data_IF_018929161115
#
_entry.id   IF_018929161115
#
_cell.length_a   1.000
_cell.length_b   1.000
_cell.length_c   1.000
_cell.angle_alpha   90.00
_cell.angle_beta   90.00
_cell.angle_gamma   90.00
#
_symmetry.space_group_name_H-M   'P 1'
#
loop_
_entity.id
_entity.type
_entity.pdbx_description
1 polymer ?
#
# COMPACT_ATOMS: atom_id res chain seq x y z
N UNK A 1 14.14 -61.19 7.22
CA UNK A 1 13.47 -60.31 8.42
C UNK A 1 13.46 -60.22 9.71
N UNK A 2 13.89 -59.63 10.56
CA UNK A 2 14.12 -59.87 11.79
C UNK A 2 12.56 -59.21 12.82
N UNK A 3 12.41 -60.00 14.19
CA UNK A 3 10.67 -59.56 14.27
C UNK A 3 10.98 -58.24 14.54
N UNK A 4 11.53 -57.22 15.21
CA UNK A 4 11.28 -56.22 15.16
C UNK A 4 11.30 -55.16 14.12
N UNK A 5 11.88 -55.19 13.34
CA UNK A 5 11.70 -54.98 11.76
C UNK A 5 10.51 -55.79 10.84
N UNK A 6 10.39 -56.82 11.24
CA UNK A 6 8.97 -57.48 10.97
C UNK A 6 7.82 -56.41 11.40
N UNK A 7 7.68 -56.01 12.36
CA UNK A 7 6.74 -55.42 13.58
C UNK A 7 6.34 -54.15 12.14
N UNK A 8 7.47 -53.13 12.07
CA UNK A 8 7.56 -52.07 11.47
C UNK A 8 7.14 -52.05 10.23
N UNK A 9 7.46 -53.03 9.39
CA UNK A 9 7.29 -53.16 8.09
C UNK A 9 5.17 -53.30 8.00
N UNK A 10 5.05 -54.09 9.17
CA UNK A 10 3.49 -54.21 9.33
C UNK A 10 2.94 -53.36 9.73
N UNK A 11 3.14 -52.44 10.42
CA UNK A 11 2.75 -51.00 10.79
C UNK A 11 2.49 -50.24 9.23
N UNK A 12 3.74 -49.90 8.82
CA UNK A 12 3.79 -49.01 7.14
C UNK A 12 2.91 -49.85 5.92
N UNK A 13 2.15 -51.29 6.06
CA UNK A 13 1.59 -51.59 5.10
C UNK A 13 -0.17 -51.15 5.32
N UNK A 14 0.10 -50.19 6.28
CA UNK A 14 -1.43 -49.67 6.87
C UNK A 14 -1.30 -48.08 6.57
N UNK A 15 -0.36 -47.77 6.23
CA UNK A 15 -0.08 -46.38 5.98
C UNK A 15 -0.25 -45.85 4.19
N UNK A 16 -0.84 -44.90 4.60
CA UNK A 16 -1.67 -44.26 3.25
C UNK A 16 -1.05 -43.30 2.77
N UNK A 17 0.21 -42.72 3.16
CA UNK A 17 1.45 -42.09 2.15
C UNK A 17 2.56 -43.34 1.98
N UNK A 18 3.26 -43.10 1.31
CA UNK A 18 4.78 -43.57 0.02
C UNK A 18 5.75 -43.65 1.48
N UNK A 19 6.23 -44.65 1.32
CA UNK A 19 7.36 -44.94 2.40
C UNK A 19 7.89 -45.95 2.30
N UNK A 20 9.59 -46.48 2.60
CA UNK A 20 10.43 -47.28 2.69
C UNK A 20 11.40 -47.47 3.60
N UNK A 21 12.17 -48.92 3.74
CA UNK A 21 12.95 -48.81 5.04
C UNK A 21 14.00 -48.74 4.34
N UNK A 22 15.02 -48.34 4.50
CA UNK A 22 16.23 -48.07 4.10
C UNK A 22 17.56 -48.27 5.37
N UNK A 23 18.89 -49.54 4.82
CA UNK A 23 19.69 -49.73 5.66
C UNK A 23 20.87 -48.70 5.72
N UNK A 24 21.97 -49.36 6.64
CA UNK A 24 22.80 -48.29 6.75
C UNK A 24 23.63 -48.26 5.66
N UNK A 25 23.93 -49.15 4.19
CA UNK A 25 24.59 -48.96 3.19
C UNK A 25 23.40 -48.18 2.11
N UNK A 26 22.49 -47.47 2.76
CA UNK A 26 21.41 -46.88 1.70
C UNK A 26 20.58 -47.46 0.71
N UNK A 27 20.25 -49.33 0.88
CA UNK A 27 19.88 -50.18 0.02
C UNK A 27 18.42 -49.69 1.06
N UNK A 28 17.50 -50.05 0.22
CA UNK A 28 15.98 -49.96 0.12
C UNK A 28 15.50 -51.48 0.60
N UNK A 29 15.68 -51.63 1.62
CA UNK A 29 15.04 -53.11 2.32
C UNK A 29 13.84 -53.84 2.23
N UNK A 30 12.60 -52.56 2.15
CA UNK A 30 11.43 -52.71 1.88
C UNK A 30 11.04 -50.97 1.59
N UNK A 31 9.64 -51.57 1.22
CA UNK A 31 8.26 -50.48 0.60
C UNK A 31 7.60 -51.09 0.54
N UNK A 32 6.39 -49.51 0.80
CA UNK A 32 5.17 -50.25 1.57
C UNK A 32 4.15 -49.87 0.07
N UNK A 33 2.77 -51.04 0.05
CA UNK A 33 2.19 -50.91 -1.19
C UNK A 33 1.95 -49.77 -2.23
N UNK A 34 1.64 -48.50 -1.25
CA UNK A 34 1.64 -47.10 -1.85
C UNK A 34 2.70 -46.65 -2.82
N UNK A 35 4.06 -47.07 -2.03
CA UNK A 35 5.02 -46.56 -3.01
C UNK A 35 5.32 -47.52 -3.83
N UNK A 36 4.76 -48.60 -3.68
CA UNK A 36 5.21 -49.89 -4.98
C UNK A 36 4.27 -49.25 -6.21
N UNK A 37 3.08 -48.91 -5.48
CA UNK A 37 1.82 -48.61 -6.54
C UNK A 37 2.54 -47.68 -7.37
N UNK A 38 2.98 -46.73 -7.05
CA UNK A 38 3.67 -45.29 -7.61
C UNK A 38 4.89 -45.20 -8.47
N UNK A 39 5.93 -46.25 -7.52
CA UNK A 39 7.41 -46.29 -8.89
C UNK A 39 7.67 -48.26 -8.98
N UNK A 40 6.96 -48.71 -8.41
CA UNK A 40 7.06 -50.57 -9.04
C UNK A 40 7.81 -50.68 -7.76
N UNK A 41 8.21 -52.08 -7.48
CA UNK A 41 8.93 -52.86 -6.70
C UNK A 41 10.58 -52.17 -6.66
N UNK A 42 11.11 -51.45 -5.80
CA UNK A 42 12.48 -50.70 -5.12
C UNK A 42 13.11 -51.68 -4.65
N UNK A 43 12.99 -52.60 -4.09
CA UNK A 43 13.55 -53.57 -3.14
C UNK A 43 14.48 -53.78 -3.58
N UNK A 44 16.15 -53.52 -3.01
CA UNK A 44 17.35 -54.12 -3.42
C UNK A 44 17.83 -53.02 -3.84
N UNK A 45 17.13 -51.83 -4.19
CA UNK A 45 18.06 -50.89 -5.07
C UNK A 45 19.10 -49.78 -4.11
N UNK A 46 19.76 -48.79 -4.34
CA UNK A 46 20.18 -48.15 -3.82
C UNK A 46 19.26 -46.45 -3.95
N UNK A 47 19.19 -45.68 -2.74
CA UNK A 47 18.21 -44.75 -2.77
C UNK A 47 18.85 -43.70 -3.58
N UNK A 48 20.58 -43.67 -4.05
CA UNK A 48 20.83 -42.57 -4.69
C UNK A 48 20.76 -42.70 -6.34
N UNK A 49 20.32 -44.05 -6.50
CA UNK A 49 19.87 -44.31 -7.91
C UNK A 49 18.71 -43.56 -8.00
N UNK A 50 17.65 -43.73 -7.07
CA UNK A 50 16.20 -43.23 -7.27
C UNK A 50 16.26 -41.59 -7.33
N UNK A 51 16.74 -41.08 -6.24
CA UNK A 51 17.16 -39.84 -6.00
C UNK A 51 17.39 -38.91 -7.54
N UNK A 52 16.89 -38.17 -7.94
CA UNK A 52 17.42 -37.35 -9.33
C UNK A 52 18.85 -36.49 -8.64
N UNK A 53 19.68 -37.13 -9.63
CA UNK A 53 21.23 -35.89 -8.69
C UNK A 53 21.19 -35.20 -9.38
N UNK A 54 20.18 -34.18 -9.61
CA UNK A 54 20.01 -32.85 -10.26
C UNK A 54 19.48 -31.76 -9.54
N UNK A 55 18.97 -31.84 -8.61
CA UNK A 55 17.95 -30.97 -7.78
C UNK A 55 18.01 -30.88 -6.52
N UNK A 56 18.99 -31.38 -5.95
CA UNK A 56 19.25 -31.36 -4.50
C UNK A 56 19.46 -29.93 -3.50
N UNK A 57 18.11 -28.83 -3.35
CA UNK A 57 18.18 -27.94 -2.56
C UNK A 57 17.48 -28.47 -1.36
N UNK A 58 18.62 -28.95 -0.41
CA UNK A 58 18.12 -29.26 1.04
C UNK A 58 18.14 -28.04 1.80
N UNK A 59 16.60 -27.88 1.86
CA UNK A 59 16.40 -27.05 2.81
C UNK A 59 16.18 -28.07 4.30
N UNK A 60 17.24 -27.99 4.69
CA UNK A 60 16.87 -28.22 6.36
C UNK A 60 16.20 -27.48 7.39
N UNK A 61 15.75 -27.73 7.63
CA UNK A 61 14.54 -27.04 8.45
C UNK A 61 14.71 -27.91 9.63
N UNK A 62 15.80 -28.28 11.22
CA UNK A 62 15.49 -28.78 12.09
C UNK A 62 14.10 -28.44 12.48
N UNK A 63 13.17 -29.19 12.20
CA UNK A 63 11.73 -29.28 13.20
C UNK A 63 12.17 -29.93 14.63
N UNK A 64 12.42 -29.56 15.81
CA UNK A 64 12.32 -30.13 17.05
C UNK A 64 12.71 -32.04 16.93
N UNK A 65 13.28 -32.49 17.98
CA UNK A 65 13.30 -34.19 18.32
C UNK A 65 12.73 -35.12 17.36
N UNK A 66 12.42 -34.72 16.50
CA UNK A 66 11.32 -35.36 15.37
C UNK A 66 11.58 -35.13 13.51
N UNK A 67 12.67 -35.53 13.48
CA UNK A 67 13.09 -36.39 12.04
C UNK A 67 13.46 -34.62 11.26
N UNK A 68 14.70 -35.12 10.29
CA UNK A 68 14.95 -33.91 9.34
C UNK A 68 13.80 -34.38 8.02
N UNK A 69 13.29 -32.96 7.29
CA UNK A 69 12.49 -33.45 6.33
C UNK A 69 13.57 -32.57 5.04
N UNK A 70 12.82 -32.77 3.89
CA UNK A 70 13.28 -32.36 2.81
C UNK A 70 12.85 -32.52 1.33
N UNK A 71 12.85 -31.88 0.72
CA UNK A 71 12.05 -31.70 -0.61
C UNK A 71 12.90 -32.51 -1.65
N UNK A 72 12.21 -33.57 -2.37
CA UNK A 72 12.92 -33.62 -3.74
C UNK A 72 12.12 -34.36 -4.69
N UNK A 73 12.80 -34.73 -5.90
CA UNK A 73 11.66 -35.43 -6.94
C UNK A 73 12.57 -36.68 -7.15
N UNK A 74 11.26 -37.51 -7.51
CA UNK A 74 11.18 -38.79 -7.92
C UNK A 74 9.92 -38.80 -9.21
N UNK A 75 10.78 -39.01 -10.27
CA UNK A 75 10.48 -39.18 -11.29
C UNK A 75 9.38 -38.24 -11.70
N UNK A 76 9.61 -37.06 -11.75
CA UNK A 76 9.65 -35.55 -11.98
C UNK A 76 8.27 -35.27 -10.95
N UNK A 77 8.17 -36.10 -10.10
CA UNK A 77 6.73 -35.76 -8.98
C UNK A 77 7.61 -35.03 -7.75
N UNK A 78 7.31 -33.61 -7.41
CA UNK A 78 7.76 -33.54 -5.87
C UNK A 78 7.15 -34.25 -4.87
N UNK A 79 8.32 -34.48 -3.97
CA UNK A 79 8.04 -34.80 -2.68
C UNK A 79 8.52 -33.78 -1.49
N UNK A 80 7.58 -34.02 -0.19
CA UNK A 80 8.65 -33.73 0.99
C UNK A 80 8.96 -35.35 1.64
N UNK A 81 10.03 -35.65 1.93
CA UNK A 81 10.53 -36.63 2.59
C UNK A 81 10.78 -36.36 4.01
N UNK A 82 10.17 -37.33 5.09
CA UNK A 82 10.89 -37.09 6.15
C UNK A 82 11.07 -38.66 6.79
N UNK A 83 12.47 -38.16 7.33
CA UNK A 83 13.44 -39.44 7.61
C UNK A 83 13.45 -39.40 9.09
N UNK A 84 13.16 -40.45 9.75
CA UNK A 84 13.12 -41.25 11.08
C UNK A 84 14.65 -42.36 10.81
N UNK A 85 15.39 -42.12 12.00
CA UNK A 85 16.98 -43.05 12.35
C UNK A 85 15.87 -44.02 13.76
N UNK A 86 16.21 -45.71 12.84
CA UNK A 86 15.71 -46.31 13.63
C UNK A 86 17.16 -47.60 14.34
N UNK A 87 17.14 -47.51 15.87
CA UNK A 87 18.29 -48.45 15.95
C UNK A 87 17.62 -49.17 16.93
N UNK A 88 17.42 -50.92 16.17
CA UNK A 88 17.20 -51.96 16.59
C UNK A 88 17.90 -52.64 17.40
N UNK A 89 19.05 -52.43 17.97
CA UNK A 89 19.85 -52.99 19.20
C UNK A 89 20.73 -54.00 17.87
N UNK A 90 20.97 -55.15 18.21
CA UNK A 90 21.77 -56.80 17.37
C UNK A 90 21.03 -56.91 15.98
N UNK A 91 19.75 -56.35 15.85
CA UNK A 91 19.34 -56.14 14.49
C UNK A 91 19.64 -55.38 13.90
N UNK A 92 20.32 -53.94 13.91
CA UNK A 92 21.03 -53.17 13.33
C UNK A 92 20.27 -51.43 13.25
N UNK A 93 20.33 -50.75 12.51
CA UNK A 93 20.23 -49.62 12.58
C UNK A 93 19.56 -49.19 11.04
N UNK A 94 18.67 -48.80 11.19
CA UNK A 94 17.49 -48.87 9.86
C UNK A 94 16.97 -46.93 9.33
N UNK A 95 16.45 -46.98 8.77
CA UNK A 95 15.71 -45.31 8.71
C UNK A 95 14.35 -45.68 7.54
N UNK A 96 13.74 -44.75 8.31
CA UNK A 96 12.31 -45.05 7.79
C UNK A 96 12.10 -43.87 6.85
N UNK A 97 11.83 -43.49 6.00
CA UNK A 97 11.33 -42.60 4.92
C UNK A 97 10.42 -42.56 4.23
N UNK A 98 9.75 -41.41 4.60
CA UNK A 98 8.07 -41.09 4.03
C UNK A 98 8.12 -39.73 3.46
N UNK A 99 7.22 -40.47 2.11
CA UNK A 99 7.28 -39.28 0.97
C UNK A 99 5.63 -39.23 1.39
N UNK A 100 5.44 -37.49 1.25
CA UNK A 100 4.15 -36.59 1.15
C UNK A 100 4.43 -35.99 -0.60
N UNK A 101 3.72 -36.28 -1.28
CA UNK A 101 3.36 -35.35 -2.80
C UNK A 101 2.99 -34.33 -2.60
N UNK A 102 3.66 -33.06 -2.76
CA UNK A 102 3.67 -31.81 -2.63
C UNK A 102 3.59 -31.06 -4.09
N UNK A 103 2.96 -31.73 -5.47
CA UNK A 103 2.65 -31.42 -6.23
C UNK A 103 1.41 -30.50 -6.70
N UNK A 104 0.62 -30.59 -5.83
CA UNK A 104 -0.57 -30.09 -5.51
C UNK A 104 0.11 -28.16 -4.92
N UNK A 105 0.60 -28.46 -3.78
CA UNK A 105 1.01 -27.61 -2.91
C UNK A 105 1.98 -26.47 -3.58
N UNK A 106 3.14 -27.23 -3.92
CA UNK A 106 3.56 -26.29 -5.48
C UNK A 106 3.06 -25.72 -6.12
N UNK A 107 1.98 -26.62 -6.92
CA UNK A 107 0.94 -25.78 -7.94
C UNK A 107 0.47 -24.96 -7.42
N UNK A 108 -0.66 -24.40 -6.38
CA UNK A 108 -0.90 -23.47 -5.69
C UNK A 108 0.07 -22.27 -5.84
N UNK A 109 1.03 -22.60 -5.29
CA UNK A 109 2.27 -21.58 -4.69
C UNK A 109 2.54 -20.83 -5.99
N UNK A 110 2.83 -21.68 -7.25
CA UNK A 110 3.37 -21.46 -7.88
C UNK A 110 2.34 -20.15 -8.55
N UNK A 111 1.33 -20.63 -8.86
CA UNK A 111 0.03 -19.80 -9.29
C UNK A 111 -0.13 -18.69 -8.53
N UNK A 112 -0.13 -18.60 -6.96
CA UNK A 112 -0.46 -17.47 -6.44
C UNK A 112 0.93 -16.65 -6.58
N UNK A 113 2.12 -16.95 -6.80
CA UNK A 113 3.75 -15.90 -6.82
C UNK A 113 2.94 -15.68 -8.13
N UNK A 114 2.78 -16.01 -9.04
CA UNK A 114 2.73 -15.49 -10.70
C UNK A 114 1.36 -14.58 -10.69
N UNK A 115 0.34 -14.81 -9.68
CA UNK A 115 -0.99 -13.71 -9.67
C UNK A 115 -0.19 -12.59 -8.53
N UNK A 116 0.45 -12.70 -7.55
CA UNK A 116 0.92 -11.67 -6.85
C UNK A 116 2.37 -10.80 -7.54
N UNK A 117 2.87 -11.69 -8.99
CA UNK A 117 3.89 -10.65 -9.38
C UNK A 117 3.38 -10.03 -10.48
N UNK A 118 1.65 -10.44 -11.21
CA UNK A 118 1.01 -9.41 -11.94
C UNK A 118 0.67 -8.25 -11.58
N UNK A 119 0.11 -8.82 -10.25
CA UNK A 119 -0.55 -7.63 -9.54
C UNK A 119 0.68 -6.19 -9.28
N UNK A 120 1.40 -6.39 -8.91
CA UNK A 120 2.41 -5.63 -8.57
C UNK A 120 3.07 -5.10 -9.64
N UNK A 121 2.96 -5.63 -11.10
CA UNK A 121 3.68 -5.12 -12.03
C UNK A 121 2.57 -4.19 -12.59
N UNK A 122 1.01 -4.23 -12.53
CA UNK A 122 0.05 -3.38 -12.82
C UNK A 122 -0.25 -2.33 -11.92
N UNK A 123 0.11 -2.31 -10.37
CA UNK A 123 0.15 -1.59 -9.71
C UNK A 123 0.96 -0.69 -9.88
N UNK A 124 2.60 -1.20 -9.87
CA UNK A 124 3.65 -0.13 -10.26
C UNK A 124 3.68 0.55 -11.80
N UNK A 125 2.72 0.51 -12.33
CA UNK A 125 2.56 1.61 -13.80
C UNK A 125 1.17 2.06 -13.12
N UNK A 126 -0.27 2.06 -12.33
CA UNK A 126 -0.74 2.92 -12.01
C UNK A 126 -0.16 3.84 -11.11
N UNK A 127 0.86 3.92 -10.16
CA UNK A 127 1.68 4.28 -9.53
C UNK A 127 2.50 5.81 -10.45
N UNK A 128 3.02 5.23 -11.45
CA UNK A 128 3.76 5.86 -12.62
C UNK A 128 3.01 7.20 -12.87
N UNK A 129 1.31 6.41 -13.43
CA UNK A 129 0.32 7.15 -13.41
C UNK A 129 -0.22 8.24 -13.04
N UNK A 130 -0.18 7.70 -11.67
CA UNK A 130 -0.58 8.63 -10.68
C UNK A 130 0.25 9.58 -10.20
N UNK A 131 1.44 9.46 -10.01
CA UNK A 131 2.36 10.52 -9.89
C UNK A 131 3.09 11.27 -11.58
N UNK A 132 2.54 11.49 -12.34
CA UNK A 132 2.52 12.00 -13.33
C UNK A 132 1.71 13.10 -13.55
N UNK A 133 0.53 12.48 -12.60
CA UNK A 133 -0.17 13.79 -13.04
C UNK A 133 0.08 15.04 -12.14
N UNK A 134 0.64 14.41 -10.70
CA UNK A 134 0.51 15.44 -9.87
C UNK A 134 1.37 16.91 -10.49
N UNK A 135 1.43 17.80 -9.75
CA UNK A 135 1.87 19.51 -10.51
C UNK A 135 3.51 18.92 -9.77
N UNK A 136 4.41 19.76 -10.63
CA UNK A 136 5.83 19.50 -10.39
C UNK A 136 5.92 20.76 -9.55
N UNK A 137 6.99 20.78 -8.55
CA UNK A 137 7.88 22.13 -7.77
C UNK A 137 7.74 23.22 -8.50
N UNK A 138 7.43 24.45 -8.97
CA UNK A 138 7.82 25.18 -9.45
C UNK A 138 7.52 26.69 -9.25
N UNK A 139 7.69 27.75 -10.41
CA UNK A 139 6.89 28.86 -10.15
C UNK A 139 6.39 28.82 -11.29
N UNK A 140 5.18 29.07 -10.76
CA UNK A 140 4.03 29.12 -12.08
C UNK A 140 3.61 30.41 -12.10
N UNK A 141 3.71 30.96 -13.36
CA UNK A 141 3.21 32.51 -14.06
C UNK A 141 3.72 33.52 -13.24
N UNK A 142 4.82 33.83 -12.54
CA UNK A 142 5.74 34.78 -11.91
C UNK A 142 4.80 34.78 -10.86
N UNK A 143 3.85 34.21 -10.17
CA UNK A 143 3.02 34.70 -9.59
C UNK A 143 2.59 33.43 -8.24
N UNK A 144 2.58 32.38 -7.79
CA UNK A 144 2.97 31.47 -6.90
C UNK A 144 4.39 30.58 -7.77
N UNK A 145 4.83 30.66 -6.53
CA UNK A 145 5.91 29.58 -6.20
C UNK A 145 5.64 28.27 -5.31
N UNK A 146 5.45 27.22 -5.97
CA UNK A 146 4.48 25.97 -5.54
C UNK A 146 5.25 24.85 -5.36
N UNK A 147 5.43 24.17 -4.07
CA UNK A 147 5.95 23.35 -4.04
C UNK A 147 5.09 22.00 -2.97
N UNK A 148 5.26 20.85 -3.15
CA UNK A 148 4.18 19.61 -2.90
C UNK A 148 5.47 18.74 -2.23
N UNK A 149 4.62 17.74 -1.31
CA UNK A 149 5.35 16.91 -1.13
C UNK A 149 4.19 15.55 -1.02
N UNK A 150 4.39 14.51 -1.57
CA UNK A 150 3.13 13.71 -1.63
C UNK A 150 3.98 11.68 -1.06
N UNK A 151 3.29 11.51 -0.10
CA UNK A 151 4.06 10.16 0.25
C UNK A 151 2.60 8.98 0.75
N UNK A 152 2.06 8.40 -0.31
CA UNK A 152 1.31 7.38 -0.08
C UNK A 152 1.94 6.47 0.72
N UNK A 153 0.42 6.00 1.50
CA UNK A 153 0.70 5.18 2.44
C UNK A 153 0.81 3.74 2.40
N UNK A 154 0.77 3.33 1.43
CA UNK A 154 0.52 2.10 0.50
C UNK A 154 1.29 2.25 -1.10
N UNK A 155 1.24 1.30 -2.27
CA UNK A 155 1.39 1.57 -3.55
C UNK A 155 0.76 2.73 -4.17
N UNK A 156 -0.55 2.89 -3.78
CA UNK A 156 -1.36 3.76 -4.94
C UNK A 156 -2.30 4.35 -3.41
N UNK A 157 -2.28 5.69 -3.60
CA UNK A 157 -2.88 6.77 -2.74
C UNK A 157 -4.37 7.32 -2.75
N UNK A 158 -5.34 7.66 -1.79
CA UNK A 158 -7.11 8.40 -2.34
C UNK A 158 -5.79 9.80 -2.17
N UNK A 159 -4.72 10.58 -1.93
CA UNK A 159 -4.34 11.48 -1.74
C UNK A 159 -4.47 12.31 -3.38
N UNK A 160 -4.97 13.63 -3.17
CA UNK A 160 -4.57 14.03 -4.87
C UNK A 160 -4.55 15.81 -4.67
N UNK A 161 -3.77 16.59 -5.65
CA UNK A 161 -3.80 18.05 -5.45
C UNK A 161 -3.51 18.59 -6.76
N UNK A 162 -3.53 19.70 -7.51
CA UNK A 162 -3.36 20.01 -8.50
C UNK A 162 -3.21 21.76 -8.30
N UNK A 163 -2.55 22.70 -9.15
CA UNK A 163 -2.50 23.85 -9.37
C UNK A 163 -2.76 24.34 -11.25
N UNK A 164 -3.95 25.22 -10.87
CA UNK A 164 -4.11 25.32 -12.67
C UNK A 164 -4.58 26.70 -12.84
N UNK A 165 -4.52 27.48 -13.69
CA UNK A 165 -4.94 28.76 -14.12
C UNK A 165 -6.23 28.27 -14.88
N UNK A 166 -7.12 29.68 -14.65
CA UNK A 166 -8.04 29.37 -14.87
C UNK A 166 -8.23 30.68 -15.94
N UNK A 167 -7.64 31.56 -15.82
CA UNK A 167 -7.82 32.94 -16.57
C UNK A 167 -6.41 33.44 -16.71
N UNK A 168 -6.20 35.21 -16.82
CA UNK A 168 -4.83 35.71 -16.55
C UNK A 168 -4.97 36.02 -15.67
N UNK A 169 -5.67 36.46 -14.24
CA UNK A 169 -5.97 36.82 -13.08
C UNK A 169 -6.25 35.63 -12.18
N UNK A 170 -6.48 34.82 -12.38
CA UNK A 170 -7.13 33.89 -11.29
C UNK A 170 -6.57 32.37 -12.00
N UNK A 171 -6.45 31.36 -10.44
CA UNK A 171 -5.24 30.26 -10.01
C UNK A 171 -6.57 29.51 -9.03
N UNK A 172 -6.84 28.36 -9.18
CA UNK A 172 -7.02 27.32 -8.62
C UNK A 172 -6.00 26.69 -8.46
N UNK A 173 -6.01 26.36 -7.11
CA UNK A 173 -5.57 25.72 -6.32
C UNK A 173 -6.09 24.49 -5.21
N UNK A 174 -5.83 23.11 -5.35
CA UNK A 174 -6.70 22.34 -3.99
C UNK A 174 -6.10 21.09 -3.79
N UNK A 175 -6.51 20.44 -3.02
CA UNK A 175 -6.13 18.94 -2.25
C UNK A 175 -7.36 18.42 -1.87
N UNK A 176 -7.44 16.99 -2.18
CA UNK A 176 -8.43 15.97 -1.85
C UNK A 176 -7.91 15.22 -1.57
N UNK A 177 -8.60 14.35 -0.35
CA UNK A 177 -8.87 12.90 0.08
C UNK A 177 -10.03 11.80 -0.58
N UNK A 178 -9.37 10.84 -0.99
CA UNK A 178 -10.55 9.78 -1.34
C UNK A 178 -10.76 8.95 -0.22
N UNK A 179 -12.11 8.32 0.38
CA UNK A 179 -11.99 7.61 1.38
C UNK A 179 -11.31 6.26 1.06
N UNK A 180 -10.61 5.36 1.57
CA UNK A 180 -10.24 4.27 0.98
C UNK A 180 -9.01 3.82 0.75
N UNK A 181 -8.71 3.23 0.37
CA UNK A 181 -6.67 2.88 0.02
C UNK A 181 -7.24 2.21 -1.33
N UNK A 182 -5.66 1.93 -1.81
CA UNK A 182 -5.27 0.93 -3.18
C UNK A 182 -5.95 1.77 -4.05
N UNK A 183 -6.61 0.35 -5.30
CA UNK A 183 -6.59 0.39 -6.69
C UNK A 183 -7.97 1.64 -6.80
N UNK A 184 -9.26 1.32 -6.31
CA UNK A 184 -10.14 2.14 -6.15
C UNK A 184 -10.46 3.36 -6.22
N UNK A 185 -9.43 4.06 -4.45
CA UNK A 185 -9.34 4.95 -4.33
C UNK A 185 -8.21 5.87 -5.20
N UNK A 186 -7.41 5.14 -5.91
CA UNK A 186 -6.58 6.02 -7.00
C UNK A 186 -7.30 6.36 -8.57
N UNK A 187 -7.89 5.18 -8.87
CA UNK A 187 -8.60 5.67 -9.97
C UNK A 187 -9.74 6.64 -9.76
N UNK A 188 -10.38 6.61 -8.37
CA UNK A 188 -11.32 7.94 -8.09
C UNK A 188 -10.50 9.35 -7.95
N UNK A 189 -9.24 8.99 -7.64
CA UNK A 189 -8.44 10.32 -7.72
C UNK A 189 -8.28 10.87 -9.53
N UNK A 190 -8.03 10.03 -10.35
CA UNK A 190 -8.00 10.09 -11.66
C UNK A 190 -8.99 10.67 -12.30
N UNK A 191 -10.64 10.27 -11.62
CA UNK A 191 -11.28 10.72 -12.34
C UNK A 191 -11.65 12.44 -11.82
N UNK A 192 -11.78 11.92 -10.63
CA UNK A 192 -12.05 13.61 -9.74
C UNK A 192 -11.66 14.57 -10.60
N UNK A 193 -10.06 14.46 -10.56
CA UNK A 193 -9.58 15.45 -11.41
C UNK A 193 -9.58 15.92 -12.28
N UNK A 194 -9.82 14.76 -13.17
CA UNK A 194 -10.48 15.21 -14.55
C UNK A 194 -11.47 15.96 -14.97
N UNK A 195 -12.41 15.31 -13.27
CA UNK A 195 -13.51 16.57 -13.63
C UNK A 195 -13.60 17.93 -12.97
N UNK A 196 -12.49 17.80 -11.59
CA UNK A 196 -12.43 19.51 -11.82
C UNK A 196 -11.84 20.31 -13.23
N UNK A 197 -11.07 19.47 -13.95
CA UNK A 197 -10.14 20.31 -15.23
C UNK A 197 -11.26 20.49 -16.29
N UNK A 198 -12.27 19.24 -16.38
CA UNK A 198 -13.23 19.67 -17.40
C UNK A 198 -14.26 20.64 -16.71
N UNK A 199 -14.51 20.89 -15.79
CA UNK A 199 -15.69 22.15 -15.31
C UNK A 199 -15.03 22.99 -14.97
N UNK A 200 -13.97 23.62 -15.51
CA UNK A 200 -13.51 24.35 -15.83
C UNK A 200 -14.10 26.08 -15.63
N UNK A 201 -15.55 26.11 -16.43
CA UNK A 201 -16.44 26.87 -16.29
C UNK A 201 -17.02 27.28 -15.23
N UNK A 202 -17.19 25.97 -14.15
CA UNK A 202 -18.37 25.94 -12.90
C UNK A 202 -17.29 27.03 -12.06
N UNK A 203 -15.78 26.61 -12.40
CA UNK A 203 -14.58 26.67 -11.15
C UNK A 203 -13.99 28.57 -11.33
N UNK A 204 -14.97 29.01 -12.56
CA UNK A 204 -14.61 30.71 -12.78
C UNK A 204 -15.61 31.21 -12.24
N UNK A 205 -16.75 30.17 -12.14
CA UNK A 205 -17.98 31.01 -11.72
C UNK A 205 -18.05 31.19 -9.89
N UNK A 206 -17.34 30.60 -9.01
CA UNK A 206 -17.53 30.22 -8.11
C UNK A 206 -16.96 28.79 -7.70
N UNK A 207 -16.17 28.50 -6.79
CA UNK A 207 -15.18 27.21 -6.15
C UNK A 207 -16.59 26.37 -5.12
N UNK A 208 -17.49 26.90 -4.98
CA UNK A 208 -18.92 26.59 -4.47
C UNK A 208 -19.55 25.70 -5.82
N UNK A 209 -19.87 26.50 -7.06
CA UNK A 209 -20.11 26.40 -8.04
C UNK A 209 -19.57 24.96 -8.66
N UNK A 210 -18.29 24.73 -8.62
CA UNK A 210 -17.08 23.54 -8.88
C UNK A 210 -17.58 22.64 -7.68
N UNK A 211 -17.73 22.52 -6.75
CA UNK A 211 -17.93 21.49 -5.77
C UNK A 211 -19.35 20.83 -6.42
N UNK A 212 -20.53 21.57 -6.33
CA UNK A 212 -21.89 21.16 -6.23
C UNK A 212 -22.12 20.62 -8.37
N UNK A 213 -21.35 20.59 -8.65
CA UNK A 213 -21.39 20.16 -9.88
C UNK A 213 -20.38 19.20 -9.69
N UNK A 214 -18.97 18.93 -9.33
CA UNK A 214 -18.06 17.74 -8.81
C UNK A 214 -19.23 16.82 -8.39
N UNK A 215 -20.08 16.99 -7.64
CA UNK A 215 -21.60 16.11 -6.57
C UNK A 215 -21.96 15.55 -7.53
N UNK A 216 -22.24 16.12 -8.67
CA UNK A 216 -23.14 15.68 -9.68
C UNK A 216 -22.72 14.61 -10.85
N UNK A 217 -21.16 14.88 -11.06
CA UNK A 217 -20.60 13.82 -11.72
C UNK A 217 -20.05 12.39 -10.85
N UNK A 218 -19.83 13.05 -9.09
CA UNK A 218 -19.81 11.45 -8.79
C UNK A 218 -20.58 11.08 -8.67
N UNK A 219 -22.13 11.12 -8.32
CA UNK A 219 -23.32 10.90 -8.43
C UNK A 219 -23.88 9.99 -9.56
N UNK A 220 -23.07 10.26 -10.57
CA UNK A 220 -23.11 9.78 -11.81
C UNK A 220 -22.70 8.29 -11.86
N UNK A 221 -21.53 7.95 -11.22
CA UNK A 221 -20.89 7.28 -11.04
C UNK A 221 -21.63 6.44 -10.07
N UNK A 222 -21.64 4.72 -10.44
CA UNK A 222 -22.80 3.74 -9.65
C UNK A 222 -21.51 3.21 -8.89
N UNK A 223 -20.61 4.09 -7.79
CA UNK A 223 -20.18 3.63 -6.79
C UNK A 223 -20.64 3.03 -5.55
N UNK A 224 -20.28 2.16 -4.45
CA UNK A 224 -20.86 2.69 -3.15
C UNK A 224 -21.39 3.75 -2.29
N UNK A 225 -22.11 3.39 -1.71
CA UNK A 225 -22.66 4.45 -0.76
C UNK A 225 -21.61 4.80 0.48
N UNK A 226 -20.61 3.68 0.42
CA UNK A 226 -19.46 4.54 1.77
C UNK A 226 -18.11 4.97 0.73
N UNK A 227 -18.25 5.56 -0.55
CA UNK A 227 -17.02 6.19 -1.28
C UNK A 227 -17.58 7.35 -0.89
N UNK A 228 -16.56 8.50 -1.09
CA UNK A 228 -16.62 9.72 -0.83
C UNK A 228 -15.35 10.43 -0.93
N UNK A 229 -15.54 12.04 -1.00
CA UNK A 229 -13.94 12.38 -1.49
C UNK A 229 -14.29 13.71 -0.67
N UNK A 230 -13.08 14.26 0.35
CA UNK A 230 -13.20 15.52 0.64
C UNK A 230 -12.22 16.03 0.12
N UNK A 231 -12.60 17.75 0.10
CA UNK A 231 -12.04 18.08 -0.76
C UNK A 231 -12.33 19.68 -0.54
N UNK A 232 -10.59 20.42 -0.57
CA UNK A 232 -11.17 22.17 -0.53
C UNK A 232 -10.61 23.02 -1.54
N UNK A 233 -11.19 23.66 -2.22
CA UNK A 233 -10.66 24.72 -2.87
C UNK A 233 -10.25 25.97 -2.61
N UNK A 234 -9.15 26.40 -3.22
CA UNK A 234 -8.28 27.84 -3.03
C UNK A 234 -8.59 29.09 -4.52
N UNK A 235 -9.34 29.65 -4.71
CA UNK A 235 -8.93 30.49 -6.00
C UNK A 235 -8.54 31.30 -5.63
N UNK A 236 -7.39 31.87 -5.97
CA UNK A 236 -6.59 33.07 -6.02
C UNK A 236 -6.83 34.12 -6.84
N UNK A 237 -7.91 35.57 -6.70
CA UNK A 237 -7.76 36.44 -7.96
C UNK A 237 -6.23 37.59 -7.67
N UNK A 238 -5.42 37.46 -8.77
CA UNK A 238 -4.27 37.98 -8.39
C UNK A 238 -4.36 40.01 -8.26
N UNK A 239 -5.60 40.04 -9.38
CA UNK A 239 -5.62 41.53 -9.80
C UNK A 239 -6.11 41.96 -8.45
N UNK A 240 -7.32 41.28 -7.60
CA UNK A 240 -8.01 41.69 -6.42
C UNK A 240 -7.37 41.74 -4.94
N UNK A 241 -6.65 40.34 -5.35
CA UNK A 241 -5.74 39.99 -4.19
C UNK A 241 -6.43 38.97 -3.56
N UNK A 242 -7.38 38.44 -3.72
CA UNK A 242 -8.07 37.76 -2.81
C UNK A 242 -8.38 36.17 -3.16
N UNK A 243 -8.81 35.21 -2.19
CA UNK A 243 -8.64 34.39 -2.34
C UNK A 243 -10.01 33.58 -1.46
N UNK A 244 -10.43 32.97 -2.50
CA UNK A 244 -11.98 32.43 -2.01
C UNK A 244 -12.00 30.96 -2.09
N UNK A 245 -12.86 30.21 -0.72
CA UNK A 245 -11.90 29.35 -0.54
C UNK A 245 -13.84 28.48 0.01
N UNK A 246 -13.49 27.30 -0.60
CA UNK A 246 -14.98 26.73 -0.34
C UNK A 246 -14.64 25.00 -0.05
N UNK A 247 -14.99 24.20 1.08
CA UNK A 247 -14.83 23.34 1.38
C UNK A 247 -16.11 22.08 1.73
N UNK A 248 -15.83 20.92 1.13
CA UNK A 248 -16.40 19.70 0.91
C UNK A 248 -15.76 18.76 2.03
N UNK A 249 -15.95 18.85 3.63
CA UNK A 249 -15.69 17.59 4.12
C UNK A 249 -14.18 17.92 4.59
N UNK A 250 -13.63 18.47 3.97
CA UNK A 250 -11.84 18.20 4.03
C UNK A 250 -11.47 18.74 5.88
N UNK A 251 -11.11 18.04 6.33
CA UNK A 251 -10.54 18.36 8.20
C UNK A 251 -9.42 19.37 8.20
N UNK A 252 -8.45 19.12 7.36
CA UNK A 252 -7.70 19.73 7.65
C UNK A 252 -7.99 21.49 6.65
N UNK A 253 -8.13 22.53 7.69
CA UNK A 253 -8.46 23.61 7.24
C UNK A 253 -7.10 23.89 5.92
N UNK A 254 -7.26 25.36 5.45
CA UNK A 254 -6.00 25.95 4.90
C UNK A 254 -5.97 26.51 6.29
N UNK A 255 -4.72 27.31 6.26
CA UNK A 255 -3.56 27.76 6.66
C UNK A 255 -2.43 29.06 6.11
N UNK A 256 -3.11 29.86 6.52
CA UNK A 256 -2.23 30.94 5.94
C UNK A 256 -1.12 31.61 6.78
N UNK A 257 0.41 31.74 6.26
CA UNK A 257 1.29 32.48 6.99
C UNK A 257 1.23 33.66 6.20
N UNK A 258 1.19 34.61 7.17
CA UNK A 258 1.25 35.94 6.64
C UNK A 258 2.57 36.57 6.40
N UNK A 259 3.18 37.92 5.53
CA UNK A 259 4.28 37.74 5.25
C UNK A 259 5.43 37.97 6.96
N UNK A 260 4.48 38.43 7.99
CA UNK A 260 5.00 38.88 9.25
C UNK A 260 5.05 37.42 10.09
N UNK A 261 5.29 36.46 9.49
CA UNK A 261 5.14 35.41 9.94
C UNK A 261 3.93 34.63 10.80
N UNK A 262 2.85 35.51 10.82
CA UNK A 262 1.65 35.05 11.76
C UNK A 262 0.59 34.25 11.55
N UNK A 263 0.36 33.19 11.86
CA UNK A 263 -0.82 32.10 11.30
C UNK A 263 -2.40 32.97 11.28
N UNK A 264 -2.97 32.17 10.62
CA UNK A 264 -4.25 32.38 9.82
C UNK A 264 -4.98 30.77 9.79
N UNK A 265 -5.88 30.17 10.37
CA UNK A 265 -6.60 29.01 10.07
C UNK A 265 -7.44 29.53 9.38
N UNK A 266 -8.20 29.00 8.28
CA UNK A 266 -9.41 29.11 8.10
C UNK A 266 -10.60 28.02 8.06
N UNK A 267 -11.22 28.41 9.11
CA UNK A 267 -12.50 27.28 9.20
C UNK A 267 -13.31 26.72 9.02
N UNK A 268 -14.05 25.96 7.95
CA UNK A 268 -14.79 25.73 7.07
C UNK A 268 -15.30 24.73 6.75
N UNK A 269 -16.47 24.50 7.23
CA UNK A 269 -17.55 23.13 6.90
C UNK A 269 -17.90 23.05 5.72
N UNK A 270 -17.66 21.81 5.34
CA UNK A 270 -18.89 21.24 4.18
C UNK A 270 -19.15 19.49 4.20
N UNK A 271 -20.12 19.31 3.49
CA UNK A 271 -20.20 18.13 3.01
C UNK A 271 -19.72 17.41 2.23
N UNK A 272 -18.66 16.09 2.51
CA UNK A 272 -17.59 15.36 1.74
C UNK A 272 -19.05 15.39 0.22
N UNK A 273 -18.21 14.96 -0.91
CA UNK A 273 -18.66 15.07 -2.17
C UNK A 273 -18.53 13.07 -1.93
N UNK A 274 -19.95 12.57 -2.07
CA UNK A 274 -20.85 11.77 -2.18
C UNK A 274 -22.22 12.10 -2.40
N UNK A 275 -22.64 10.48 -2.45
CA UNK A 275 -24.35 10.61 -3.16
C UNK A 275 -25.39 11.01 -1.92
N UNK A 276 -24.75 11.38 -0.47
CA UNK A 276 -25.79 12.11 0.35
C UNK A 276 -25.98 13.66 0.05
N UNK A 277 -24.53 14.12 -0.78
CA UNK A 277 -24.70 15.76 -0.89
C UNK A 277 -25.16 16.25 -2.34
N UNK A 278 -26.01 15.04 -2.94
CA UNK A 278 -26.49 15.32 -4.09
C UNK A 278 -27.67 16.53 -3.61
N UNK A 279 -27.04 17.43 -4.23
CA UNK A 279 -28.39 18.93 -4.08
C UNK A 279 -28.18 19.74 -3.29
N UNK A 280 -27.15 19.64 -2.14
CA UNK A 280 -26.82 20.56 -1.49
C UNK A 280 -25.92 21.54 -1.65
N UNK A 281 -26.22 22.69 -0.93
CA UNK A 281 -25.47 24.11 -1.59
C UNK A 281 -24.01 23.80 -0.63
N UNK A 282 -23.03 24.71 -1.29
CA UNK A 282 -21.79 24.90 -0.33
C UNK A 282 -21.47 26.17 -0.40
N UNK A 283 -20.80 26.57 0.81
CA UNK A 283 -20.30 28.17 1.15
C UNK A 283 -19.65 28.03 0.36
N UNK A 284 -19.34 29.79 -0.17
CA UNK A 284 -17.45 30.40 -0.11
C UNK A 284 -17.30 31.40 1.05
N UNK A 285 -16.05 31.75 1.76
CA UNK A 285 -15.59 32.53 1.98
C UNK A 285 -14.52 33.47 1.47
N UNK A 286 -14.30 34.78 1.16
CA UNK A 286 -12.79 34.99 0.26
C UNK A 286 -12.50 36.07 1.49
N UNK A 287 -10.89 36.02 1.65
CA UNK A 287 -10.18 36.44 2.08
C UNK A 287 -9.04 37.40 1.30
N UNK A 288 -8.74 38.35 1.88
CA UNK A 288 -7.46 39.23 1.34
C UNK A 288 -5.78 38.17 1.62
N UNK A 289 -5.34 38.37 0.42
CA UNK A 289 -4.16 37.26 0.27
C UNK A 289 -3.08 38.05 -0.32
N UNK A 290 -1.90 38.41 0.19
CA UNK A 290 -1.12 39.46 -0.03
C UNK A 290 0.56 38.74 -0.69
N UNK A 291 0.82 39.81 -1.74
CA UNK A 291 2.45 39.02 -1.57
C UNK A 291 3.00 39.09 -0.99
N UNK A 292 4.00 37.79 -0.80
CA UNK A 292 4.78 37.11 0.42
C UNK A 292 3.80 36.35 1.60
N UNK A 293 2.66 36.52 1.31
CA UNK A 293 1.84 35.44 1.96
C UNK A 293 2.08 34.52 1.74
N UNK A 294 1.55 33.05 2.33
CA UNK A 294 1.98 32.04 2.15
C UNK A 294 0.53 30.85 1.93
N UNK A 295 0.17 30.08 1.16
CA UNK A 295 -1.13 28.93 1.59
C UNK A 295 -0.36 28.35 1.79
N UNK A 296 -1.14 26.98 2.74
CA UNK A 296 -0.41 25.88 3.13
C UNK A 296 -1.81 24.73 3.03
N UNK A 297 -1.99 23.77 2.37
CA UNK A 297 -3.04 22.74 2.20
C UNK A 297 -2.02 21.44 2.72
N UNK A 298 -3.01 20.50 3.75
CA UNK A 298 -2.58 19.50 3.92
C UNK A 298 -3.55 18.27 4.12
N UNK A 299 -3.09 17.14 4.36
CA UNK A 299 -4.02 15.75 4.74
C UNK A 299 -3.96 15.69 5.91
N UNK A 300 -5.04 14.78 6.51
CA UNK A 300 -5.08 14.38 7.94
C UNK A 300 -3.95 13.37 8.13
N UNK A 301 -3.67 12.20 7.44
CA UNK A 301 -2.67 11.47 7.43
C UNK A 301 -1.30 12.20 7.67
N UNK A 302 -1.14 14.07 7.64
CA UNK A 302 0.21 14.14 8.29
C UNK A 302 -0.03 14.41 9.75
N UNK A 303 -1.15 14.51 10.45
CA UNK A 303 -1.62 15.31 11.45
C UNK A 303 -2.39 14.06 12.51
N UNK A 304 -3.42 13.54 11.44
CA UNK A 304 -4.23 12.10 12.59
C UNK A 304 -2.91 11.14 13.41
N UNK A 305 -1.34 11.15 12.99
CA UNK A 305 -0.48 10.15 13.24
C UNK A 305 -0.51 10.17 14.89
N UNK A 306 -0.78 9.14 15.84
CA UNK A 306 -0.17 9.11 17.56
C UNK A 306 0.72 8.41 17.46
N UNK A 307 1.70 9.48 18.37
CA UNK A 307 2.69 8.77 19.02
C UNK A 307 2.34 7.38 20.08
N UNK A 308 2.65 6.01 19.86
CA UNK A 308 1.82 5.07 20.87
C UNK A 308 2.29 5.46 21.87
N UNK A 309 3.83 5.84 22.59
CA UNK A 309 4.24 5.96 24.14
C UNK A 309 3.51 6.77 24.80
N UNK A 310 3.09 8.08 23.90
CA UNK A 310 2.98 9.39 24.71
C UNK A 310 1.09 9.78 24.83
N UNK A 311 0.65 8.91 23.32
CA UNK A 311 -1.03 9.23 23.08
C UNK A 311 -0.99 10.30 22.55
N UNK A 312 0.39 11.48 22.27
CA UNK A 312 0.13 12.98 21.67
C UNK A 312 0.30 12.38 19.75
N UNK A 313 -0.62 13.35 19.27
CA UNK A 313 -1.23 13.36 17.70
C UNK A 313 0.17 14.76 17.52
N UNK A 314 0.71 14.50 16.55
CA UNK A 314 1.47 15.65 15.72
C UNK A 314 0.20 16.96 15.40
N UNK A 315 -0.55 16.47 15.19
CA UNK A 315 -1.88 17.42 15.48
C UNK A 315 -1.55 18.97 14.26
N UNK A 316 -2.73 19.57 14.06
CA UNK A 316 -2.61 20.78 13.12
C UNK A 316 -1.76 21.81 13.70
N UNK A 317 -1.88 22.32 15.22
CA UNK A 317 -0.89 22.84 15.87
C UNK A 317 0.39 22.13 15.58
N UNK A 318 1.17 21.48 15.23
CA UNK A 318 2.35 20.97 15.01
C UNK A 318 2.19 21.25 13.71
N UNK A 319 1.72 21.24 12.55
CA UNK A 319 1.55 22.27 11.46
C UNK A 319 2.21 23.50 11.29
N UNK A 320 1.03 24.23 12.20
CA UNK A 320 1.25 25.54 12.35
C UNK A 320 2.34 26.69 13.08
N UNK A 321 2.93 25.39 14.53
CA UNK A 321 3.95 25.78 14.53
C UNK A 321 5.33 25.92 14.01
N UNK A 322 5.41 24.86 13.21
CA UNK A 322 6.48 24.68 11.83
C UNK A 322 6.44 25.79 11.19
N UNK A 323 5.15 25.97 10.69
CA UNK A 323 5.12 26.96 9.48
C UNK A 323 5.16 28.44 10.24
N UNK A 324 4.84 28.87 11.13
CA UNK A 324 5.79 29.98 12.07
C UNK A 324 7.13 30.08 11.94
N UNK A 325 7.38 29.40 12.47
CA UNK A 325 8.77 29.11 12.64
C UNK A 325 9.76 29.22 11.69
N UNK A 326 9.64 28.44 10.64
CA UNK A 326 10.22 28.31 9.63
C UNK A 326 9.81 29.39 8.26
N UNK A 327 8.54 30.23 8.51
CA UNK A 327 8.04 31.22 7.58
C UNK A 327 9.08 32.13 6.71
N UNK A 328 10.52 31.80 6.88
CA UNK A 328 11.02 32.74 6.23
C UNK A 328 11.88 31.83 5.25
N UNK A 329 12.13 30.86 5.29
CA UNK A 329 12.49 29.87 4.62
C UNK A 329 11.61 29.47 3.30
N UNK A 330 12.04 28.88 2.08
CA UNK A 330 11.68 28.42 0.79
C UNK A 330 10.51 27.20 1.75
N UNK A 331 9.31 27.15 0.09
CA UNK A 331 8.34 26.27 0.56
C UNK A 331 8.83 25.00 0.88
N UNK A 332 9.94 24.45 -0.06
CA UNK A 332 10.10 22.97 -0.16
C UNK A 332 10.78 22.91 1.26
N UNK A 333 11.46 23.84 1.78
CA UNK A 333 12.28 23.81 2.84
C UNK A 333 11.61 23.18 4.56
N UNK A 334 10.33 24.02 4.10
CA UNK A 334 9.45 23.88 5.09
C UNK A 334 8.24 22.64 4.88
N UNK A 335 7.88 22.53 3.82
CA UNK A 335 7.62 21.06 3.54
C UNK A 335 7.88 19.81 3.67
N UNK A 336 9.31 20.07 3.86
CA UNK A 336 10.06 18.57 3.88
C UNK A 336 10.53 18.84 5.50
N UNK A 337 10.61 19.52 6.05
CA UNK A 337 10.41 20.23 7.62
C UNK A 337 9.23 18.96 8.61
N UNK A 338 7.79 19.40 7.83
CA UNK A 338 6.28 19.39 8.20
C UNK A 338 6.42 17.57 8.53
N UNK A 339 6.82 17.05 6.56
CA UNK A 339 6.74 15.88 6.51
C UNK A 339 7.86 14.99 7.80
N UNK A 340 9.34 15.25 7.76
CA UNK A 340 9.84 14.49 8.86
C UNK A 340 9.69 14.81 9.79
N UNK A 341 8.97 16.02 10.58
CA UNK A 341 8.47 16.14 11.91
C UNK A 341 7.49 14.96 12.18
N UNK A 342 6.12 15.33 11.39
CA UNK A 342 5.06 14.04 11.15
C UNK A 342 5.38 12.54 11.32
N UNK A 343 5.99 12.15 10.78
CA UNK A 343 6.87 10.71 10.69
C UNK A 343 7.01 10.55 12.05
N UNK A 344 7.31 11.32 13.41
CA UNK A 344 8.08 11.10 14.56
C UNK A 344 6.94 10.19 15.21
N UNK A 345 5.71 10.47 14.94
CA UNK A 345 4.57 10.06 15.51
C UNK A 345 4.20 8.65 15.17
N UNK A 346 4.80 8.69 13.65
CA UNK A 346 4.37 7.24 12.76
C UNK A 346 5.55 6.39 13.35
N UNK A 347 4.13 5.14 13.87
CA UNK A 347 5.45 4.24 14.92
C UNK A 347 5.84 2.92 13.84
N UNK A 348 5.28 2.37 13.00
CA UNK A 348 5.46 1.38 11.51
C UNK A 348 5.84 1.33 10.75
N UNK A 349 4.73 2.29 10.03
CA UNK A 349 4.12 2.44 9.05
C UNK A 349 2.88 3.66 9.25
N UNK A 350 3.12 4.53 7.95
CA UNK A 350 1.45 5.37 7.60
C UNK A 350 0.99 4.65 7.44
N UNK A 351 -0.36 4.92 8.37
CA UNK A 351 -1.62 4.39 8.29
C UNK A 351 -2.67 5.02 6.95
N UNK A 352 -2.05 6.53 6.77
CA UNK A 352 -2.82 7.16 5.59
C UNK A 352 -1.58 7.57 4.62
N UNK A 353 -2.69 8.06 3.75
CA UNK A 353 -1.48 8.88 2.54
C UNK A 353 -1.20 10.31 3.27
N UNK A 354 -0.25 11.02 2.87
CA UNK A 354 0.66 12.42 3.18
C UNK A 354 0.82 12.89 2.30
N UNK A 355 -0.16 14.20 2.41
CA UNK A 355 -0.13 15.19 1.11
C UNK A 355 0.22 16.42 1.92
N UNK A 356 0.82 17.57 1.13
CA UNK A 356 1.06 19.10 1.69
C UNK A 356 1.43 19.75 0.31
N UNK A 357 0.79 21.17 0.17
CA UNK A 357 0.81 21.99 -1.19
C UNK A 357 1.86 23.16 -0.38
N UNK A 358 2.42 23.89 -0.63
CA UNK A 358 2.89 25.31 0.41
C UNK A 358 3.63 26.13 -1.44
N UNK A 359 2.03 27.11 -1.04
CA UNK A 359 1.95 28.12 -2.12
C UNK A 359 2.32 29.53 -1.67
N UNK A 360 3.63 29.54 -2.26
CA UNK A 360 4.09 31.52 -2.00
C UNK A 360 3.38 32.72 -2.73
N UNK A 361 2.97 33.37 -2.50
CA UNK A 361 1.89 34.34 -3.31
C UNK A 361 2.92 35.23 -3.61
N UNK A 362 3.60 35.12 -4.83
CA UNK A 362 4.59 36.80 -5.06
C UNK A 362 4.27 37.41 -5.93
N UNK A 363 2.52 37.40 -6.94
CA UNK A 363 2.22 38.63 -7.57
C UNK A 363 1.15 38.41 -7.14
#
# INVERSE_FOLDING_TARGET
>A
MTPQLGAITKLLEKFTFSAWVVDDDQTIIYINPVMEELFGNLAGEKTSIIYDCGSYEVVSKQIGDAGESSELSISDIPFRCFSCKLDLGEEGRFRVEYFEDISEQKHIYNNMTQALAKINSETKIAKIIQNSILPINDTYWNTIAYNSMYMPADDLGGDFYDLMKLNDDEYLMYIADVAGHGIQSSLLTVFMRERVITNRKAALAGTNELLSKLVLDFCALDLDSMMYVTMVFCKYNKALRELTISNAGHNCFPLIIRNNGRSETIPMSGMPISKIAEGMDYDEETIIINPGDRLILFTDGIVEEVDSTTGQSFGTEGVRKLAEKYHEYDGSYLARKIMDESKKYALISAKDDRSIIIADILA
#
